data_IF_245736095804
#
_entry.id   IF_245736095804
#
_cell.length_a   1.000
_cell.length_b   1.000
_cell.length_c   1.000
_cell.angle_alpha   90.00
_cell.angle_beta   90.00
_cell.angle_gamma   90.00
#
_symmetry.space_group_name_H-M   'P 1'
#
loop_
_entity.id
_entity.type
_entity.pdbx_description
1 polymer ?
#
# COMPACT_ATOMS: atom_id res chain seq x y z
N UNK A 1 28.12 -77.57 20.82
CA UNK A 1 27.60 -76.64 19.58
C UNK A 1 27.01 -74.89 19.51
N UNK A 2 27.03 -74.42 19.70
CA UNK A 2 25.98 -73.45 20.50
C UNK A 2 25.32 -72.73 18.90
N UNK A 3 24.08 -72.79 18.86
CA UNK A 3 22.91 -72.12 18.45
C UNK A 3 23.02 -70.43 18.00
N UNK A 4 23.08 -69.95 16.90
CA UNK A 4 23.13 -68.61 16.46
C UNK A 4 21.82 -68.66 15.86
N UNK A 5 21.42 -67.46 16.86
CA UNK A 5 19.85 -66.92 16.60
C UNK A 5 19.92 -65.76 15.88
N UNK A 6 19.31 -65.77 14.34
CA UNK A 6 19.42 -64.70 13.87
C UNK A 6 18.21 -63.34 14.32
N UNK A 7 17.89 -62.72 14.59
CA UNK A 7 17.04 -61.33 14.76
C UNK A 7 16.19 -61.09 13.50
N UNK A 8 15.53 -60.56 13.17
CA UNK A 8 14.86 -60.03 11.74
C UNK A 8 14.75 -58.67 11.85
N UNK A 9 15.17 -57.78 11.60
CA UNK A 9 15.11 -56.42 11.36
C UNK A 9 13.82 -55.58 10.67
N UNK A 10 13.22 -55.19 11.46
CA UNK A 10 11.87 -54.83 10.86
C UNK A 10 12.04 -53.21 10.48
N UNK A 11 11.77 -53.24 9.02
CA UNK A 11 12.18 -51.39 8.23
C UNK A 11 10.91 -50.96 8.98
N UNK A 12 10.56 -49.80 9.08
CA UNK A 12 9.19 -49.11 9.04
C UNK A 12 9.70 -47.88 8.07
N UNK A 13 8.68 -47.63 7.22
CA UNK A 13 8.86 -46.34 6.27
C UNK A 13 8.18 -45.40 6.36
N UNK A 14 9.19 -44.15 7.36
CA UNK A 14 8.32 -43.22 7.61
C UNK A 14 7.56 -42.39 6.79
N UNK A 15 6.60 -42.46 6.37
CA UNK A 15 6.16 -41.30 5.20
C UNK A 15 6.37 -39.77 5.72
N UNK A 16 6.65 -39.04 5.02
CA UNK A 16 6.86 -37.62 5.71
C UNK A 16 5.67 -37.03 4.71
N UNK A 17 4.53 -36.31 5.87
CA UNK A 17 3.77 -35.67 5.34
C UNK A 17 4.02 -34.38 5.50
N UNK A 18 4.61 -34.04 3.72
CA UNK A 18 4.60 -32.28 3.87
C UNK A 18 3.40 -31.50 4.01
N UNK A 19 3.09 -31.06 4.81
CA UNK A 19 2.42 -30.20 4.40
C UNK A 19 2.57 -28.85 3.96
N UNK A 20 2.24 -28.86 2.84
CA UNK A 20 2.18 -27.70 2.29
C UNK A 20 1.59 -26.67 2.83
N UNK A 21 1.69 -25.78 3.16
CA UNK A 21 1.13 -24.63 3.64
C UNK A 21 0.17 -23.85 2.41
N UNK A 22 -0.62 -23.56 2.31
CA UNK A 22 -1.35 -22.97 1.38
C UNK A 22 -0.63 -21.81 1.25
N UNK A 23 -0.10 -21.12 0.15
CA UNK A 23 0.38 -20.02 -0.47
C UNK A 23 -1.39 -18.99 -0.25
N UNK A 24 -1.38 -18.63 1.19
CA UNK A 24 -2.89 -17.63 1.12
C UNK A 24 -2.60 -16.47 0.03
N UNK A 25 -3.26 -17.33 -1.44
CA UNK A 25 -3.59 -15.94 -2.94
C UNK A 25 -4.02 -14.96 -2.10
N UNK A 26 -3.41 -14.12 -1.43
CA UNK A 26 -3.60 -12.82 -1.40
C UNK A 26 -4.33 -11.93 -2.19
N UNK A 27 -5.97 -12.12 -2.47
CA UNK A 27 -6.57 -11.39 -3.29
C UNK A 27 -6.31 -10.03 -3.06
N UNK A 28 -5.61 -9.52 -4.96
CA UNK A 28 -5.39 -8.13 -4.64
C UNK A 28 -6.30 -7.29 -4.80
N UNK A 29 -7.20 -6.09 -4.54
CA UNK A 29 -7.68 -5.49 -4.88
C UNK A 29 -7.64 -3.93 -5.03
N UNK A 30 -8.57 -3.00 -5.74
CA UNK A 30 -8.14 -2.00 -5.70
C UNK A 30 -9.39 -1.35 -5.83
N UNK A 31 -9.27 -0.18 -4.54
CA UNK A 31 -9.65 0.25 -4.01
C UNK A 31 -10.81 1.60 -4.69
N UNK A 32 -11.85 1.55 -4.65
CA UNK A 32 -12.84 2.75 -5.11
C UNK A 32 -12.55 4.03 -4.04
N UNK A 33 -12.30 5.13 -4.41
CA UNK A 33 -12.09 6.23 -3.30
C UNK A 33 -12.75 7.07 -3.65
N UNK A 34 -13.65 7.31 -5.43
CA UNK A 34 -14.57 8.17 -5.52
C UNK A 34 -15.40 8.97 -4.89
N UNK A 35 -15.75 10.29 -5.05
CA UNK A 35 -16.72 10.93 -3.98
C UNK A 35 -16.86 11.65 -2.70
N UNK A 36 -15.57 10.88 -2.05
CA UNK A 36 -15.33 11.14 -0.28
C UNK A 36 -13.85 11.26 -0.28
N UNK A 37 -13.22 12.22 0.23
CA UNK A 37 -11.98 12.63 0.68
C UNK A 37 -11.77 11.54 1.83
N UNK A 38 -10.38 11.03 1.91
CA UNK A 38 -10.20 10.04 3.02
C UNK A 38 -8.39 10.17 3.63
N UNK A 39 -8.59 9.92 4.69
CA UNK A 39 -7.49 9.71 5.73
C UNK A 39 -6.35 8.40 4.98
N UNK A 40 -4.77 8.67 5.15
CA UNK A 40 -4.07 7.77 4.70
C UNK A 40 -3.07 7.35 6.13
N UNK A 41 -3.71 6.17 6.19
CA UNK A 41 -2.37 5.70 7.77
C UNK A 41 -1.46 4.34 7.33
N UNK A 42 -0.22 4.81 7.34
CA UNK A 42 0.58 4.45 7.93
C UNK A 42 1.08 3.52 8.86
N UNK A 43 2.14 2.16 8.77
CA UNK A 43 1.86 1.65 10.26
C UNK A 43 3.18 2.54 11.42
N UNK A 44 2.81 3.81 11.08
CA UNK A 44 3.86 4.76 11.78
C UNK A 44 3.29 6.21 12.39
N UNK A 45 2.09 6.40 11.41
CA UNK A 45 1.04 7.03 11.63
C UNK A 45 0.20 7.89 10.93
N UNK A 46 -0.50 9.23 10.34
CA UNK A 46 -1.01 9.46 9.42
C UNK A 46 -0.37 9.93 8.55
N UNK A 47 -0.32 9.75 7.49
CA UNK A 47 0.17 10.71 5.83
C UNK A 47 -0.64 11.91 6.45
N UNK A 48 -0.05 13.05 6.39
CA UNK A 48 -0.77 14.51 5.83
C UNK A 48 0.07 14.99 4.51
N UNK A 49 -0.67 15.76 3.81
CA UNK A 49 -0.06 17.08 2.96
C UNK A 49 0.81 17.75 3.72
N UNK A 50 2.06 17.77 3.29
CA UNK A 50 3.40 18.81 3.47
C UNK A 50 2.93 20.14 3.08
N UNK A 51 2.64 20.54 3.62
CA UNK A 51 1.85 22.05 2.84
C UNK A 51 2.84 22.70 3.72
N UNK A 52 3.84 23.75 3.15
CA UNK A 52 4.57 24.77 3.29
C UNK A 52 5.64 24.73 4.58
N UNK A 53 6.38 23.56 3.78
CA UNK A 53 7.97 22.26 5.01
C UNK A 53 7.01 22.25 6.46
N UNK A 54 5.45 22.03 6.50
CA UNK A 54 5.50 21.76 7.49
C UNK A 54 4.83 20.33 7.97
N UNK A 55 5.36 19.65 8.76
CA UNK A 55 4.92 17.90 8.56
C UNK A 55 3.30 18.53 9.17
N UNK A 56 2.02 17.60 8.33
CA UNK A 56 0.81 17.68 8.86
C UNK A 56 1.03 17.02 9.74
N UNK A 57 0.24 17.35 11.03
CA UNK A 57 0.35 16.76 12.11
C UNK A 57 0.11 15.60 12.75
N UNK A 58 -0.16 14.67 11.67
CA UNK A 58 -0.76 13.19 11.77
C UNK A 58 -2.67 13.14 11.77
N UNK A 59 -2.45 13.52 11.42
CA UNK A 59 -4.25 14.22 11.81
C UNK A 59 -5.28 12.50 11.27
N UNK A 60 -5.99 12.01 11.74
CA UNK A 60 -7.00 11.29 11.40
C UNK A 60 -8.15 11.85 9.94
N UNK A 61 -8.09 13.06 10.09
CA UNK A 61 -9.06 14.22 9.32
C UNK A 61 -8.83 13.24 7.27
N UNK A 62 -10.13 12.96 6.59
CA UNK A 62 -9.42 13.20 5.48
C UNK A 62 -9.30 14.06 4.86
N UNK A 63 -8.06 14.41 4.79
CA UNK A 63 -7.31 15.14 3.85
C UNK A 63 -7.12 14.99 2.77
N UNK A 64 -7.41 13.88 2.21
CA UNK A 64 -7.02 13.33 0.45
C UNK A 64 -7.97 12.85 -0.34
N UNK A 65 -8.28 13.98 -1.41
CA UNK A 65 -9.15 13.36 -2.44
C UNK A 65 -8.33 12.45 -3.63
N UNK A 66 -8.85 11.44 -3.47
CA UNK A 66 -7.75 10.39 -4.39
C UNK A 66 -8.77 9.96 -5.69
N UNK A 67 -8.37 10.29 -6.65
CA UNK A 67 -9.25 9.98 -8.41
C UNK A 67 -8.57 9.31 -8.53
N UNK A 68 -9.24 8.26 -9.44
CA UNK A 68 -9.06 6.92 -10.24
C UNK A 68 -8.99 7.46 -11.85
N UNK A 69 -8.43 7.27 -12.77
CA UNK A 69 -8.26 7.26 -14.30
C UNK A 69 -9.37 6.37 -14.99
N UNK A 70 -10.63 5.97 -14.85
CA UNK A 70 -11.23 5.08 -14.72
C UNK A 70 -10.97 3.92 -16.20
N UNK A 71 -9.62 3.41 -15.51
CA UNK A 71 -9.37 2.08 -16.42
C UNK A 71 -9.63 0.82 -15.33
N UNK A 72 -9.55 -0.53 -16.09
CA UNK A 72 -10.04 -1.36 -15.42
C UNK A 72 -8.58 -1.88 -14.51
N UNK A 73 -7.52 -1.22 -14.88
CA UNK A 73 -6.23 -1.06 -13.45
C UNK A 73 -5.88 0.53 -13.55
N UNK A 74 -6.63 0.78 -12.51
CA UNK A 74 -6.75 2.13 -12.16
C UNK A 74 -5.22 2.60 -11.67
N UNK A 75 -4.84 3.90 -12.56
CA UNK A 75 -4.02 4.61 -11.88
C UNK A 75 -4.85 5.97 -10.78
N UNK A 76 -4.12 5.98 -9.55
CA UNK A 76 -4.58 7.23 -8.99
C UNK A 76 -4.09 8.35 -8.65
N UNK A 77 -4.71 9.67 -8.75
CA UNK A 77 -4.35 10.96 -8.65
C UNK A 77 -4.32 11.09 -7.19
N UNK A 78 -3.51 11.27 -6.10
CA UNK A 78 -3.23 11.61 -4.78
C UNK A 78 -3.41 12.90 -4.71
N UNK A 79 -4.86 13.76 -4.76
CA UNK A 79 -4.31 15.41 -4.26
C UNK A 79 -5.25 15.88 -2.82
N UNK A 80 -4.93 16.95 -2.65
CA UNK A 80 -5.09 17.52 -1.28
C UNK A 80 -6.49 17.72 -1.14
N UNK A 81 -7.51 17.90 -0.35
CA UNK A 81 -8.81 17.86 -0.52
C UNK A 81 -9.42 19.27 -0.02
N UNK A 82 -8.32 19.92 0.75
CA UNK A 82 -8.73 21.53 0.81
C UNK A 82 -7.93 22.33 -0.52
N UNK A 83 -7.27 21.63 -1.24
CA UNK A 83 -7.10 22.31 -2.61
C UNK A 83 -6.13 21.15 -3.40
N UNK A 84 -8.05 20.97 -4.51
CA UNK A 84 -7.70 19.98 -5.44
C UNK A 84 -6.24 20.41 -6.27
N UNK A 85 -6.11 21.85 -6.62
CA UNK A 85 -5.00 22.20 -7.19
C UNK A 85 -3.72 21.48 -7.35
N UNK A 86 -3.65 20.76 -6.02
CA UNK A 86 -2.34 20.13 -5.71
C UNK A 86 -2.47 18.80 -5.24
N UNK A 87 -1.25 18.07 -6.23
CA UNK A 87 -1.40 16.30 -5.97
C UNK A 87 0.11 16.01 -5.31
N UNK A 88 -0.17 14.58 -4.95
CA UNK A 88 1.24 13.88 -4.80
C UNK A 88 1.50 13.86 -6.34
N UNK A 89 2.71 14.20 -6.26
CA UNK A 89 3.96 14.26 -7.48
C UNK A 89 5.71 13.38 -6.72
N UNK A 90 5.65 12.16 -7.61
CA UNK A 90 7.23 11.50 -7.47
C UNK A 90 8.29 12.34 -8.09
N UNK A 91 8.99 13.33 -7.50
CA UNK A 91 10.54 14.01 -8.33
C UNK A 91 11.65 12.98 -8.27
N UNK A 92 11.87 12.29 -9.44
CA UNK A 92 12.47 11.10 -9.90
C UNK A 92 13.98 11.79 -9.41
N UNK A 93 13.95 12.66 -9.58
CA UNK A 93 15.72 13.15 -9.61
C UNK A 93 16.08 12.95 -8.28
N UNK A 94 15.29 13.45 -6.71
CA UNK A 94 15.55 13.39 -5.71
C UNK A 94 15.04 12.58 -5.15
N UNK A 95 14.27 11.42 -5.44
CA UNK A 95 13.98 9.83 -4.90
C UNK A 95 12.92 10.30 -3.57
N UNK A 96 12.17 11.52 -3.74
CA UNK A 96 10.98 12.11 -2.88
C UNK A 96 9.78 12.23 -3.75
N UNK A 97 8.79 12.10 -2.44
CA UNK A 97 7.26 12.52 -2.59
C UNK A 97 7.09 14.13 -2.82
N UNK A 98 6.68 14.97 -3.89
CA UNK A 98 6.26 16.56 -3.41
C UNK A 98 4.69 16.67 -3.71
N UNK A 99 4.55 17.61 -3.20
CA UNK A 99 2.91 18.16 -3.94
C UNK A 99 3.53 19.27 -4.82
N UNK A 100 2.91 19.44 -5.73
CA UNK A 100 3.01 20.01 -7.38
C UNK A 100 1.79 20.09 -7.43
N UNK A 101 1.46 21.57 -8.32
CA UNK A 101 0.03 21.51 -9.30
C UNK A 101 -0.03 19.96 -10.17
N UNK A 102 -1.84 20.08 -9.91
CA UNK A 102 -2.17 18.73 -10.65
C UNK A 102 -1.67 19.28 -12.59
N UNK A 103 -1.70 18.08 -12.99
CA UNK A 103 -1.35 18.24 -14.45
C UNK A 103 -2.73 18.32 -15.25
N UNK A 104 -2.57 19.58 -16.39
CA UNK A 104 -3.97 19.90 -16.77
C UNK A 104 -4.44 18.45 -17.97
N UNK A 105 -3.14 17.50 -18.35
CA UNK A 105 -3.61 16.58 -19.20
C UNK A 105 -4.17 15.59 -18.52
N UNK A 106 -4.07 15.28 -17.52
CA UNK A 106 -4.48 14.44 -16.73
C UNK A 106 -3.67 12.77 -17.00
N UNK A 107 -2.30 13.05 -17.11
CA UNK A 107 -1.70 11.82 -17.82
C UNK A 107 -0.07 11.92 -17.48
N UNK A 108 -0.25 12.46 -16.60
CA UNK A 108 1.81 12.92 -16.18
C UNK A 108 1.82 11.66 -15.46
N UNK A 109 2.49 10.69 -16.08
CA UNK A 109 2.67 9.59 -14.96
C UNK A 109 3.65 9.97 -13.70
N UNK A 110 4.02 10.96 -13.15
CA UNK A 110 4.76 11.30 -12.28
C UNK A 110 3.93 11.59 -11.40
N UNK A 111 2.31 12.01 -11.22
CA UNK A 111 1.23 12.01 -10.25
C UNK A 111 0.18 10.94 -10.55
N UNK A 112 0.97 9.79 -11.10
CA UNK A 112 -0.01 8.22 -11.10
C UNK A 112 0.40 7.09 -10.01
N UNK A 113 -0.15 7.19 -9.59
CA UNK A 113 0.25 6.02 -8.23
C UNK A 113 -0.25 4.56 -8.89
N UNK A 114 -0.21 3.73 -8.60
CA UNK A 114 -1.01 2.43 -7.95
C UNK A 114 -1.19 2.08 -6.77
N UNK A 115 -2.23 1.80 -6.12
CA UNK A 115 -2.61 1.42 -5.23
C UNK A 115 -3.18 0.23 -5.12
N UNK A 116 -2.48 -0.79 -4.17
CA UNK A 116 -2.90 -2.34 -4.49
C UNK A 116 -3.20 -2.65 -2.83
N UNK A 117 -4.41 -3.17 -3.14
CA UNK A 117 -4.71 -3.83 -1.47
C UNK A 117 -5.06 -4.99 -0.66
N UNK A 118 -4.92 -6.00 0.22
CA UNK A 118 -5.86 -7.18 0.64
C UNK A 118 -7.12 -6.84 0.57
N UNK A 119 -7.44 -6.14 1.02
CA UNK A 119 -9.13 -5.77 1.27
C UNK A 119 -9.36 -4.52 1.27
N UNK A 120 -10.80 -4.32 0.56
CA UNK A 120 -11.28 -3.08 -0.40
C UNK A 120 -12.74 -2.67 0.26
N UNK A 121 -13.14 -2.20 0.50
CA UNK A 121 -14.69 -1.27 0.55
C UNK A 121 -14.98 -0.99 -0.90
N UNK A 122 -15.87 -1.00 -1.12
CA UNK A 122 -17.04 -0.74 -2.63
C UNK A 122 -17.57 0.66 -2.19
N UNK A 123 -16.48 1.76 -2.34
CA UNK A 123 -17.36 2.85 -2.84
C UNK A 123 -17.20 3.59 -1.12
N UNK A 124 -15.82 4.60 -1.14
CA UNK A 124 -15.94 5.85 0.00
C UNK A 124 -17.08 6.41 -0.16
N UNK A 125 -17.79 7.12 -0.82
CA UNK A 125 -18.45 7.94 -0.51
C UNK A 125 -19.93 7.70 0.03
N UNK A 126 -19.76 6.59 -0.25
CA UNK A 126 -21.19 6.12 0.69
C UNK A 126 -21.53 5.31 2.08
N UNK A 127 -19.89 5.39 2.57
CA UNK A 127 -19.28 4.10 3.42
C UNK A 127 -19.35 5.78 4.70
N UNK A 128 -19.94 4.90 6.20
CA UNK A 128 -19.76 6.16 7.16
C UNK A 128 -18.49 6.75 7.53
N UNK A 129 -18.32 7.98 8.36
CA UNK A 129 -17.50 8.47 8.37
C UNK A 129 -16.17 7.47 9.35
N UNK A 130 -14.75 6.84 9.15
CA UNK A 130 -14.05 6.34 9.83
C UNK A 130 -14.04 5.06 9.32
N UNK A 131 -14.29 4.77 7.93
CA UNK A 131 -15.09 3.62 7.34
C UNK A 131 -13.65 3.15 6.76
N UNK A 132 -12.46 2.40 7.19
CA UNK A 132 -11.66 1.20 6.57
C UNK A 132 -12.31 1.33 4.74
N UNK A 133 -11.64 1.97 4.18
CA UNK A 133 -11.87 1.51 2.52
C UNK A 133 -11.09 0.91 1.62
N UNK A 134 -9.78 0.90 2.44
CA UNK A 134 -8.79 -0.30 1.84
C UNK A 134 -7.67 -0.43 3.00
N UNK A 135 -7.10 -1.91 3.13
CA UNK A 135 -6.19 -2.10 4.04
C UNK A 135 -5.22 -2.56 3.53
N UNK A 136 -3.99 -2.77 4.29
CA UNK A 136 -2.59 -3.64 4.31
C UNK A 136 -2.00 -3.34 2.35
N UNK A 137 -2.62 -1.88 2.34
CA UNK A 137 -2.26 -1.39 0.90
C UNK A 137 -1.02 -0.85 0.43
N UNK A 138 -0.55 -1.37 -0.70
CA UNK A 138 0.60 -1.25 -1.54
C UNK A 138 1.15 0.60 -2.15
N UNK A 139 1.66 1.22 -2.13
CA UNK A 139 1.31 2.76 -3.33
C UNK A 139 3.02 2.48 -3.89
N UNK A 140 2.40 2.15 -5.28
CA UNK A 140 3.33 2.80 -6.28
C UNK A 140 3.86 3.51 -7.38
N UNK A 141 4.44 4.20 -7.66
CA UNK A 141 4.81 5.09 -8.51
C UNK A 141 4.54 4.63 -9.36
N UNK A 142 3.71 4.62 -10.66
CA UNK A 142 3.22 4.31 -11.69
C UNK A 142 4.20 4.27 -12.70
N UNK A 143 3.92 2.63 -13.37
CA UNK A 143 4.73 2.36 -14.49
C UNK A 143 6.46 1.71 -13.83
N UNK A 144 6.29 1.89 -12.29
CA UNK A 144 7.95 1.34 -11.56
C UNK A 144 7.54 0.34 -10.02
N UNK A 145 7.14 -0.76 -10.81
CA UNK A 145 6.15 -1.58 -10.19
C UNK A 145 7.31 -2.18 -8.39
N UNK A 146 8.62 -2.08 -9.11
CA UNK A 146 9.78 -2.73 -8.05
C UNK A 146 10.07 -1.76 -6.93
N UNK A 147 9.45 -0.53 -7.13
CA UNK A 147 9.50 0.93 -5.97
C UNK A 147 7.83 0.98 -5.52
N UNK A 148 8.32 1.34 -3.95
CA UNK A 148 6.76 1.58 -3.17
C UNK A 148 7.09 2.61 -2.65
N UNK A 149 5.90 2.96 -2.20
CA UNK A 149 6.73 4.53 -1.35
C UNK A 149 6.50 4.06 -0.13
N UNK A 150 6.91 4.30 0.86
CA UNK A 150 7.41 4.37 2.22
C UNK A 150 7.61 5.75 3.26
N UNK A 151 7.11 5.45 4.46
CA UNK A 151 6.98 6.60 4.71
C UNK A 151 8.73 6.43 5.91
N UNK A 152 9.29 8.16 6.29
CA UNK A 152 10.21 7.94 7.26
C UNK A 152 10.04 7.63 8.60
N UNK A 153 11.10 6.72 9.35
CA UNK A 153 10.80 6.19 10.80
C UNK A 153 9.65 7.14 11.62
N UNK A 154 10.28 8.37 11.47
CA UNK A 154 10.12 9.55 12.55
C UNK A 154 9.01 10.44 11.85
N UNK A 155 8.54 10.58 10.81
CA UNK A 155 7.75 11.43 9.87
C UNK A 155 6.68 10.84 9.13
N UNK A 156 5.92 10.47 9.29
CA UNK A 156 4.64 9.80 8.24
C UNK A 156 4.37 10.02 7.82
N UNK A 157 4.39 11.73 6.97
CA UNK A 157 3.86 12.53 6.08
C UNK A 157 5.24 12.95 5.00
N UNK A 158 6.52 11.87 5.65
CA UNK A 158 7.63 11.99 4.54
C UNK A 158 7.94 10.88 3.81
N UNK A 159 6.82 11.08 2.57
CA UNK A 159 6.92 9.60 1.99
C UNK A 159 8.24 9.92 1.12
N UNK A 160 8.99 8.51 0.09
CA UNK A 160 9.65 8.53 -0.73
C UNK A 160 9.87 6.96 -1.23
N UNK A 161 10.13 7.11 -2.40
CA UNK A 161 9.88 5.80 -3.28
C UNK A 161 11.28 5.07 -2.64
N UNK A 162 10.69 3.61 -2.42
CA UNK A 162 12.14 2.28 -2.47
C UNK A 162 11.87 0.93 -2.71
N UNK A 163 12.55 0.44 -2.80
CA UNK A 163 12.71 -1.56 -3.46
C UNK A 163 11.48 -1.74 -2.40
N UNK A 164 10.37 -1.95 -3.01
CA UNK A 164 9.14 -3.09 -2.31
C UNK A 164 9.73 -3.64 -1.41
N UNK A 165 9.73 -4.38 -0.14
CA UNK A 165 10.02 -5.13 0.80
C UNK A 165 11.10 -4.82 1.89
N UNK A 166 11.81 -3.38 1.15
CA UNK A 166 13.13 -3.17 2.12
C UNK A 166 12.52 -2.67 3.44
N UNK A 167 11.48 -2.41 3.89
CA UNK A 167 11.21 -1.90 5.59
C UNK A 167 9.49 -2.29 5.87
N UNK A 168 9.80 -3.67 5.97
CA UNK A 168 8.77 -3.97 7.17
C UNK A 168 7.79 -2.67 7.65
N UNK A 169 6.17 -2.59 7.74
CA UNK A 169 6.04 -1.62 8.12
C UNK A 169 5.75 -0.38 7.84
N UNK A 170 6.74 0.53 7.33
CA UNK A 170 6.73 1.28 6.44
C UNK A 170 6.23 2.03 5.21
N UNK A 171 5.52 0.31 4.22
CA UNK A 171 5.28 0.69 3.27
C UNK A 171 4.13 0.32 3.24
N UNK A 172 3.40 -0.33 4.59
CA UNK A 172 1.76 -0.66 4.29
C UNK A 172 1.13 0.35 4.48
N UNK A 173 0.00 0.72 3.99
CA UNK A 173 -1.11 1.33 4.11
C UNK A 173 -3.12 1.07 4.36
N UNK A 174 -3.14 1.97 4.96
CA UNK A 174 -4.89 1.72 5.15
C UNK A 174 -5.22 3.35 5.07
N UNK A 175 -6.77 3.05 4.26
CA UNK A 175 -7.04 3.93 3.70
C UNK A 175 -9.09 4.09 4.34
N UNK A 176 -8.87 5.83 5.50
CA UNK A 176 -10.20 5.70 5.56
C UNK A 176 -11.34 6.73 5.50
N UNK A 177 -12.72 6.73 5.41
CA UNK A 177 -13.63 7.85 5.34
C UNK A 177 -13.54 8.62 6.51
#
# INVERSE_FOLDING_TARGET
MPFVALIPLVFVPLLSISSATPLSVRSTCFPNFEGAPVSIHAGNGYVDPFINNAPGGGSPDPVWYIHQNGQPNPGYFIKVASNTNLAMTWNWLFDSIVLTQVSDSGLNPLQQFDIECQSCFSGAASAPAGTVVGSDCIIKPRGVPTQCLQTAPRSPSSLFPEPCGSHTGLETFAFAT
#
